data_IF_655672018144
#
_entry.id   IF_655672018144
#
_cell.length_a   1.000
_cell.length_b   1.000
_cell.length_c   1.000
_cell.angle_alpha   90.00
_cell.angle_beta   90.00
_cell.angle_gamma   90.00
#
_symmetry.space_group_name_H-M   'P 1'
#
loop_
_entity.id
_entity.type
_entity.pdbx_description
1 polymer ?
#
# COMPACT_ATOMS: atom_id res chain seq x y z
N UNK A 1 0.93 8.46 8.52
CA UNK A 1 0.72 7.95 7.38
C UNK A 1 2.22 7.49 7.00
N UNK A 2 2.71 6.93 5.88
CA UNK A 2 3.44 6.88 5.16
C UNK A 2 3.76 7.14 3.97
N UNK A 3 4.55 7.87 3.04
CA UNK A 3 4.56 8.36 1.82
C UNK A 3 6.07 7.61 1.25
N UNK A 4 5.56 6.66 0.07
CA UNK A 4 6.31 5.77 -0.40
C UNK A 4 7.26 6.51 -1.96
N UNK A 5 8.36 6.31 -2.04
CA UNK A 5 8.51 7.24 -3.53
C UNK A 5 9.00 5.33 -3.87
N UNK A 6 8.60 5.22 -4.78
CA UNK A 6 8.74 3.54 -5.65
C UNK A 6 10.15 3.80 -6.56
N UNK A 7 10.39 2.51 -6.47
CA UNK A 7 12.37 2.49 -7.30
C UNK A 7 12.04 3.27 -8.61
N UNK A 8 10.81 2.96 -9.45
CA UNK A 8 10.07 3.39 -11.10
C UNK A 8 8.97 3.74 -10.78
N UNK A 9 8.40 4.51 -11.40
CA UNK A 9 7.03 4.88 -11.90
C UNK A 9 6.32 3.00 -12.44
N UNK A 10 5.41 2.98 -11.94
CA UNK A 10 4.52 1.65 -12.25
C UNK A 10 3.29 1.61 -12.14
N UNK A 11 2.42 1.21 -13.19
CA UNK A 11 0.93 0.95 -12.52
C UNK A 11 0.22 -0.15 -11.58
N UNK A 12 -0.10 0.62 -10.38
CA UNK A 12 -0.33 -0.93 -9.21
C UNK A 12 -0.96 -1.96 -9.95
N UNK A 13 -0.86 -3.10 -9.36
CA UNK A 13 -1.48 -4.38 -9.63
C UNK A 13 -1.80 -4.59 -8.54
N UNK A 14 -0.99 -4.70 -7.03
CA UNK A 14 -1.51 -5.22 -5.98
C UNK A 14 -0.33 -4.72 -4.65
N UNK A 15 -0.86 -4.27 -3.76
CA UNK A 15 -0.52 -4.39 -2.93
C UNK A 15 -0.35 -5.45 -1.58
N UNK A 16 0.50 -5.42 -0.65
CA UNK A 16 0.83 -6.48 0.41
C UNK A 16 1.74 -5.79 1.79
N UNK A 17 0.68 -6.13 2.47
CA UNK A 17 0.76 -5.55 3.69
C UNK A 17 1.23 -7.11 4.79
N UNK A 18 2.29 -6.92 5.09
CA UNK A 18 2.84 -7.83 6.04
C UNK A 18 3.23 -7.36 7.93
N UNK A 19 2.53 -8.57 8.45
CA UNK A 19 3.16 -8.07 10.15
C UNK A 19 3.05 -9.49 10.81
N UNK A 20 3.89 -9.73 11.92
CA UNK A 20 4.44 -10.67 12.69
C UNK A 20 3.17 -11.47 12.92
N UNK A 21 3.15 -12.94 13.35
CA UNK A 21 2.10 -14.08 13.53
C UNK A 21 2.16 -13.81 15.21
N UNK A 22 0.76 -14.10 15.45
CA UNK A 22 0.37 -14.04 16.63
C UNK A 22 1.44 -15.06 17.39
N UNK A 23 1.67 -16.34 17.08
CA UNK A 23 2.54 -17.60 17.41
C UNK A 23 3.85 -16.95 18.34
N UNK A 24 4.84 -15.81 17.02
CA UNK A 24 5.67 -15.05 17.47
C UNK A 24 5.60 -13.99 18.56
N UNK A 25 4.43 -13.49 18.60
CA UNK A 25 4.33 -12.45 19.54
C UNK A 25 4.66 -12.52 20.92
N UNK A 26 5.34 -12.14 21.61
CA UNK A 26 5.76 -11.88 23.10
C UNK A 26 4.73 -11.85 23.89
N UNK A 27 3.70 -11.05 23.30
CA UNK A 27 2.51 -10.85 24.23
C UNK A 27 1.45 -11.38 24.16
N UNK A 28 1.39 -12.51 23.17
CA UNK A 28 0.49 -13.70 22.79
C UNK A 28 -0.53 -12.99 21.29
N UNK A 29 -0.38 -11.61 21.24
CA UNK A 29 -1.48 -11.01 20.29
C UNK A 29 -1.07 -9.80 19.91
N UNK A 30 -1.45 -9.50 18.63
CA UNK A 30 -0.85 -8.43 17.41
C UNK A 30 -1.70 -7.01 17.79
N UNK A 31 -2.50 -6.75 18.51
CA UNK A 31 -3.26 -5.59 18.31
C UNK A 31 -2.91 -3.97 18.06
N UNK A 32 -1.40 -3.91 17.64
CA UNK A 32 -1.21 -3.01 17.28
C UNK A 32 -1.15 -3.09 15.93
N UNK A 33 -1.21 -4.35 15.48
CA UNK A 33 -1.31 -4.65 13.85
C UNK A 33 -1.93 -2.97 13.38
N UNK A 34 -2.24 -2.69 11.69
CA UNK A 34 -3.08 -2.22 11.09
C UNK A 34 -4.24 -2.69 11.14
N UNK A 35 -5.41 -2.31 10.91
CA UNK A 35 -6.85 -2.72 11.00
C UNK A 35 -7.14 -1.91 9.73
N UNK A 36 -8.17 -1.53 9.24
CA UNK A 36 -8.17 -0.78 8.14
C UNK A 36 -6.85 0.59 7.70
N UNK A 37 -6.49 0.55 6.47
CA UNK A 37 -5.99 1.56 5.95
C UNK A 37 -6.60 1.79 4.20
N UNK A 38 -5.96 2.86 4.12
CA UNK A 38 -6.19 3.59 2.49
C UNK A 38 -5.20 3.44 2.13
N UNK A 39 -4.76 3.46 0.40
CA UNK A 39 -3.74 3.60 -0.52
C UNK A 39 -4.31 4.58 -1.37
N UNK A 40 -3.16 5.63 -1.44
CA UNK A 40 -3.09 6.67 -2.48
C UNK A 40 -2.19 6.85 -3.30
N UNK A 41 -2.62 7.10 -4.67
CA UNK A 41 -1.50 7.57 -5.43
C UNK A 41 -1.27 9.22 -5.38
N UNK A 42 -0.15 9.78 -5.50
CA UNK A 42 0.01 11.09 -4.91
C UNK A 42 1.03 11.59 -6.52
N UNK A 43 0.58 13.02 -6.73
CA UNK A 43 1.08 13.74 -7.71
C UNK A 43 2.96 14.24 -7.45
N UNK A 44 3.13 13.89 -5.74
CA UNK A 44 4.22 14.16 -5.56
C UNK A 44 4.41 14.36 -3.84
N UNK A 45 5.54 14.66 -3.29
CA UNK A 45 5.68 13.97 -2.34
C UNK A 45 4.79 15.18 -1.02
N UNK A 46 3.98 16.21 -1.46
CA UNK A 46 3.31 17.25 -0.93
C UNK A 46 2.15 17.04 -0.98
N UNK A 47 1.86 16.55 -2.06
CA UNK A 47 -0.08 16.26 -2.77
C UNK A 47 -0.91 15.79 -1.30
N UNK A 48 -1.39 16.49 -0.56
CA UNK A 48 -2.04 16.13 0.62
C UNK A 48 -3.30 15.34 0.03
N UNK A 49 -4.04 15.76 -1.07
CA UNK A 49 -5.17 14.96 -1.30
C UNK A 49 -5.00 13.72 -1.67
N UNK A 50 -4.49 13.53 -2.76
CA UNK A 50 -3.91 12.12 -3.33
C UNK A 50 -5.38 11.22 -4.29
N UNK A 51 -4.77 10.14 -4.72
CA UNK A 51 -6.03 9.60 -5.66
C UNK A 51 -6.30 8.22 -4.68
N UNK A 52 -7.47 7.77 -4.21
CA UNK A 52 -7.46 7.09 -3.45
C UNK A 52 -7.70 5.15 -4.26
N UNK A 53 -6.63 4.64 -4.66
CA UNK A 53 -6.75 3.45 -5.15
C UNK A 53 -7.46 2.18 -4.37
N UNK A 54 -7.79 2.51 -3.26
CA UNK A 54 -8.43 1.56 -2.68
C UNK A 54 -8.81 1.21 -1.05
N UNK A 55 -9.31 1.16 -0.09
CA UNK A 55 -9.58 0.81 1.46
C UNK A 55 -9.94 -0.04 1.54
N UNK A 56 -8.93 -0.81 2.03
CA UNK A 56 -8.76 -2.17 2.66
C UNK A 56 -8.94 -2.62 4.42
N UNK A 57 -8.60 -3.84 4.62
CA UNK A 57 -8.58 -4.25 5.76
C UNK A 57 -7.44 -5.42 6.35
N UNK A 58 -6.56 -5.19 7.20
CA UNK A 58 -5.88 -6.49 7.16
C UNK A 58 -6.42 -7.30 8.13
N UNK A 59 -6.70 -8.33 8.18
CA UNK A 59 -7.65 -9.35 9.45
C UNK A 59 -6.38 -9.99 10.38
N UNK A 60 -5.95 -9.25 11.50
CA UNK A 60 -4.84 -9.91 12.14
C UNK A 60 -5.62 -11.21 13.13
N UNK A 61 -6.68 -11.33 12.76
CA UNK A 61 -7.49 -12.36 13.51
C UNK A 61 -7.51 -13.90 12.92
N UNK A 62 -7.72 -13.90 11.59
CA UNK A 62 -7.51 -15.08 10.94
C UNK A 62 -6.92 -14.90 9.72
N UNK A 63 -6.74 -13.86 9.25
CA UNK A 63 -5.96 -13.50 8.06
C UNK A 63 -4.46 -14.30 8.34
N UNK A 64 -3.73 -14.54 7.25
CA UNK A 64 -2.58 -14.90 7.25
C UNK A 64 -1.76 -13.81 7.62
N UNK A 65 -0.31 -13.68 8.09
CA UNK A 65 0.79 -12.68 8.31
C UNK A 65 1.37 -11.78 6.96
N UNK A 66 1.18 -12.41 5.97
CA UNK A 66 1.32 -11.38 4.79
C UNK A 66 -0.11 -11.56 3.67
N UNK A 67 -0.97 -10.32 3.85
CA UNK A 67 -2.01 -10.19 3.29
C UNK A 67 -1.84 -9.43 1.48
N UNK A 68 -2.59 -9.91 0.31
CA UNK A 68 -2.42 -9.46 -0.65
C UNK A 68 -4.06 -8.56 -0.84
N UNK A 69 -3.59 -7.45 -1.51
CA UNK A 69 -4.86 -6.12 -2.05
C UNK A 69 -4.39 -6.16 -3.51
N UNK A 70 -5.24 -6.04 -3.90
CA UNK A 70 -6.06 -5.18 -5.48
C UNK A 70 -6.26 -3.93 -5.02
N UNK A 71 -5.82 -3.20 -6.11
CA UNK A 71 -6.42 -1.85 -6.78
C UNK A 71 -7.62 -1.91 -6.55
N UNK A 72 -9.09 -1.10 -6.16
CA UNK A 72 -9.84 -1.05 -6.29
C UNK A 72 -10.77 0.11 -7.17
N UNK A 73 -9.39 1.24 -7.65
CA UNK A 73 -10.12 1.80 -8.68
C UNK A 73 -9.54 1.17 -10.08
N UNK A 74 -11.46 1.34 -10.83
CA UNK A 74 -10.97 0.66 -12.09
C UNK A 74 -9.63 1.40 -13.09
N UNK A 75 -9.71 2.68 -12.94
CA UNK A 75 -8.66 3.40 -13.96
C UNK A 75 -7.26 3.95 -13.27
N UNK A 76 -6.61 2.60 -12.75
CA UNK A 76 -5.24 2.88 -12.19
C UNK A 76 -4.37 3.47 -12.91
N UNK A 77 -3.55 4.74 -12.39
CA UNK A 77 -2.60 5.53 -12.99
C UNK A 77 -1.44 4.83 -12.79
N UNK A 78 -0.29 5.05 -13.88
CA UNK A 78 0.95 4.93 -13.01
C UNK A 78 1.25 6.21 -12.23
N UNK A 79 2.29 5.38 -11.11
CA UNK A 79 2.10 6.09 -9.56
C UNK A 79 3.88 5.71 -9.41
N UNK A 80 4.31 7.23 -9.03
CA UNK A 80 5.81 7.31 -8.31
C UNK A 80 5.79 7.44 -6.92
N UNK A 81 4.83 8.07 -6.65
CA UNK A 81 4.86 8.15 -5.06
C UNK A 81 2.99 7.60 -4.41
N UNK A 82 3.17 7.24 -3.46
CA UNK A 82 1.78 6.49 -2.68
C UNK A 82 1.89 6.45 -1.35
N UNK A 83 0.73 7.12 -1.01
CA UNK A 83 0.63 7.10 0.47
C UNK A 83 0.10 6.02 1.04
N UNK A 84 0.46 5.48 2.40
CA UNK A 84 -0.24 4.36 3.06
C UNK A 84 -0.64 5.15 3.99
N UNK A 85 -2.06 5.12 4.55
CA UNK A 85 -2.99 5.44 5.54
C UNK A 85 -3.67 4.58 6.34
N UNK A 86 -2.86 4.22 7.43
CA UNK A 86 -3.63 3.49 8.45
C UNK A 86 -4.34 4.10 9.41
N UNK A 87 -6.13 3.60 9.47
CA UNK A 87 -6.81 4.53 9.48
C UNK A 87 -7.22 4.17 11.09
N UNK A 88 -7.41 2.99 11.45
CA UNK A 88 -7.45 2.38 12.68
C UNK A 88 -6.62 1.12 13.05
N UNK A 89 -6.14 0.35 13.96
CA UNK A 89 -5.15 -0.64 14.39
C UNK A 89 -6.29 -1.35 15.33
N UNK A 90 -6.04 -2.38 15.70
CA UNK A 90 -6.66 -3.93 16.37
C UNK A 90 -6.58 -3.53 18.06
N UNK A 91 -6.78 -2.40 18.32
CA UNK A 91 -7.10 -1.81 19.78
C UNK A 91 -5.86 -1.60 20.50
N UNK A 92 -4.64 -1.75 20.20
CA UNK A 92 -3.43 -0.76 20.77
C UNK A 92 -3.56 0.67 21.58
N UNK A 93 -3.78 1.05 22.56
CA UNK A 93 -4.13 2.10 22.90
C UNK A 93 -2.96 3.38 22.43
N UNK A 94 -2.17 2.87 22.21
CA UNK A 94 -0.39 4.15 22.35
C UNK A 94 0.10 4.00 20.86
N UNK A 95 -0.26 2.77 19.68
CA UNK A 95 0.76 2.99 18.54
C UNK A 95 0.03 1.70 18.02
N UNK A 96 0.62 2.56 16.55
CA UNK A 96 0.44 1.10 15.50
C UNK A 96 1.45 0.69 14.98
N UNK A 97 1.94 -0.54 14.61
CA UNK A 97 3.28 -1.00 14.24
C UNK A 97 2.91 -1.21 12.56
N UNK A 98 3.79 -0.65 11.82
CA UNK A 98 3.35 -1.47 9.97
C UNK A 98 4.93 -1.87 10.31
N UNK A 99 4.91 -2.83 9.68
CA UNK A 99 6.39 -4.11 9.71
C UNK A 99 7.15 -3.82 8.14
N UNK A 100 5.95 -4.28 6.94
CA UNK A 100 6.67 -4.48 5.30
C UNK A 100 5.32 -3.85 4.60
N UNK A 101 4.96 -3.04 4.31
CA UNK A 101 4.43 -2.77 2.87
C UNK A 101 5.15 -2.92 1.20
N UNK A 102 4.70 -3.75 0.28
CA UNK A 102 5.22 -3.55 -0.43
C UNK A 102 4.21 -3.20 -1.43
N UNK A 103 4.52 -2.88 -2.80
CA UNK A 103 3.73 -2.64 -4.26
C UNK A 103 4.17 -3.16 -5.44
N UNK A 104 3.39 -3.86 -6.37
CA UNK A 104 3.36 -4.48 -7.01
C UNK A 104 2.98 -3.80 -8.01
N UNK A 105 3.43 -3.81 -9.69
CA UNK A 105 2.92 -3.17 -10.81
C UNK A 105 3.59 -3.39 -12.43
N UNK A 106 3.09 -3.19 -13.22
CA UNK A 106 4.08 -3.10 -14.33
C UNK A 106 4.67 -1.83 -14.57
N UNK A 107 6.06 -1.75 -15.17
CA UNK A 107 6.54 -1.09 -15.79
C UNK A 107 5.85 0.25 -16.77
N UNK A 108 5.99 0.94 -16.48
CA UNK A 108 5.08 1.82 -18.25
C UNK A 108 6.56 1.16 -19.61
N UNK A 109 5.75 0.50 -20.50
CA UNK A 109 6.50 0.50 -21.28
C UNK A 109 7.38 2.06 -22.00
N UNK A 110 8.13 2.16 -21.88
CA UNK A 110 8.33 3.12 -22.76
C UNK A 110 8.36 2.85 -24.01
N UNK A 111 7.29 3.53 -24.87
CA UNK A 111 7.43 3.65 -26.31
C UNK A 111 8.32 4.07 -26.86
N UNK A 112 9.13 3.85 -27.42
CA UNK A 112 10.17 4.44 -28.43
C UNK A 112 8.86 5.41 -29.19
N UNK A 113 9.32 6.99 -29.07
CA UNK A 113 8.69 7.96 -29.70
C UNK A 113 8.87 7.10 -31.21
N UNK A 114 7.38 7.50 -32.17
CA UNK A 114 7.36 7.24 -33.41
C UNK A 114 8.36 7.96 -34.31
N UNK A 115 9.41 7.47 -35.29
CA UNK A 115 9.88 8.11 -35.67
C UNK A 115 9.18 9.56 -36.04
N UNK A 116 9.72 10.66 -37.04
CA UNK A 116 9.17 11.60 -37.44
C UNK A 116 8.62 11.26 -38.77
N UNK A 117 7.40 11.50 -39.12
CA UNK A 117 6.91 11.23 -40.81
C UNK A 117 8.29 11.63 -41.73
N UNK A 118 8.56 11.10 -42.46
CA UNK A 118 9.53 11.84 -44.16
C UNK A 118 8.53 12.63 -44.54
#
# INVERSE_FOLDING_TARGET
SVVIKLAVPVKPKEFVLEHLTKSISIVGHINSAPNNFTVYALKDKNDKEGIVLGRYFYDAENGPSLQRFKPQLVNVPVVEFLEVRITSNWGNPNYTCLYRFRVHGDLQSIQPSAPPAA
#
